data_IF_577473397200
#
_entry.id   IF_577473397200
#
_cell.length_a   1.000
_cell.length_b   1.000
_cell.length_c   1.000
_cell.angle_alpha   90.00
_cell.angle_beta   90.00
_cell.angle_gamma   90.00
#
_symmetry.space_group_name_H-M   'P 1'
#
loop_
_entity.id
_entity.type
_entity.pdbx_description
1 polymer ?
#
# COMPACT_ATOMS: atom_id res chain seq x y z
N UNK A 1 -11.63 24.76 -20.04
CA UNK A 1 -11.57 23.43 -19.42
C UNK A 1 -12.64 22.98 -18.58
N UNK A 2 -12.88 21.92 -18.93
CA UNK A 2 -13.61 20.76 -18.12
C UNK A 2 -13.31 20.68 -16.38
N UNK A 3 -13.80 20.90 -15.09
CA UNK A 3 -13.32 20.81 -14.09
C UNK A 3 -12.85 19.33 -13.72
N UNK A 4 -13.27 18.55 -14.75
CA UNK A 4 -13.42 16.82 -14.53
C UNK A 4 -11.51 16.29 -15.51
N UNK A 5 -11.71 17.24 -16.47
CA UNK A 5 -10.55 16.89 -17.09
C UNK A 5 -9.10 17.64 -16.17
N UNK A 6 -9.46 19.22 -15.70
CA UNK A 6 -8.34 19.55 -14.91
C UNK A 6 -7.86 18.20 -13.82
N UNK A 7 -8.94 18.05 -13.36
CA UNK A 7 -8.83 16.74 -12.62
C UNK A 7 -8.16 15.80 -12.39
N UNK A 8 -8.47 15.16 -13.64
CA UNK A 8 -7.68 13.86 -14.88
C UNK A 8 -6.25 14.21 -14.59
N UNK A 9 -6.20 15.27 -15.08
CA UNK A 9 -4.79 16.07 -15.25
C UNK A 9 -3.60 16.04 -14.17
N UNK A 10 -4.58 16.48 -13.18
CA UNK A 10 -3.51 16.94 -12.14
C UNK A 10 -3.42 15.78 -11.31
N UNK A 11 -4.09 14.53 -11.51
CA UNK A 11 -3.67 13.18 -10.69
C UNK A 11 -2.85 12.72 -12.08
N UNK A 12 -3.05 12.72 -12.83
CA UNK A 12 -2.08 12.27 -13.93
C UNK A 12 -0.80 12.47 -13.40
N UNK A 13 -0.61 14.15 -13.86
CA UNK A 13 0.73 14.71 -13.39
C UNK A 13 1.09 14.09 -12.24
N UNK A 14 0.59 14.42 -11.19
CA UNK A 14 1.40 14.16 -9.98
C UNK A 14 1.43 12.36 -9.36
N UNK A 15 1.50 11.81 -10.71
CA UNK A 15 1.38 10.27 -10.30
C UNK A 15 2.71 9.89 -11.50
N UNK A 16 2.41 10.91 -12.48
CA UNK A 16 3.93 10.56 -13.33
C UNK A 16 4.68 11.19 -13.21
N UNK A 17 4.44 12.84 -12.40
CA UNK A 17 5.89 12.82 -11.66
C UNK A 17 6.88 12.07 -10.99
N UNK A 18 5.93 11.63 -9.60
CA UNK A 18 5.79 10.87 -8.49
C UNK A 18 7.44 9.30 -9.17
N UNK A 19 6.28 9.00 -10.09
CA UNK A 19 7.12 7.63 -10.97
C UNK A 19 8.46 8.21 -11.31
N UNK A 20 8.25 9.14 -12.18
CA UNK A 20 9.13 9.04 -13.14
C UNK A 20 10.68 9.79 -12.17
N UNK A 21 10.41 10.41 -10.63
CA UNK A 21 11.70 10.63 -9.25
C UNK A 21 12.45 9.23 -9.81
N UNK A 22 11.83 8.20 -9.71
CA UNK A 22 12.62 6.67 -9.31
C UNK A 22 12.40 5.72 -10.17
N UNK A 23 11.69 5.56 -11.20
CA UNK A 23 11.53 4.16 -11.79
C UNK A 23 12.51 3.96 -12.54
N UNK A 24 12.91 2.59 -12.18
CA UNK A 24 13.79 2.24 -12.51
C UNK A 24 13.92 0.87 -13.02
N UNK A 25 14.76 -0.39 -13.57
CA UNK A 25 14.47 -1.57 -13.79
C UNK A 25 14.68 -2.35 -12.13
N UNK A 26 14.22 -3.59 -12.56
CA UNK A 26 14.23 -4.34 -11.17
C UNK A 26 15.68 -4.49 -10.62
N UNK A 27 15.80 -4.59 -9.41
CA UNK A 27 17.31 -4.23 -8.79
C UNK A 27 17.21 -6.48 -8.98
N UNK A 28 18.69 -6.32 -8.31
CA UNK A 28 18.58 -8.10 -7.75
C UNK A 28 18.01 -8.47 -7.00
N UNK A 29 17.56 -7.72 -6.07
CA UNK A 29 16.70 -8.21 -4.80
C UNK A 29 15.60 -8.75 -5.35
N UNK A 30 15.03 -8.45 -6.34
CA UNK A 30 13.26 -7.97 -6.66
C UNK A 30 13.39 -9.46 -7.99
N UNK A 31 14.41 -9.50 -8.47
CA UNK A 31 14.99 -10.74 -9.65
C UNK A 31 14.83 -11.93 -9.02
N UNK A 32 15.64 -12.19 -7.99
CA UNK A 32 15.83 -13.14 -7.11
C UNK A 32 14.76 -14.03 -6.53
N UNK A 33 13.78 -12.72 -6.34
CA UNK A 33 12.78 -13.15 -5.70
C UNK A 33 11.52 -13.96 -6.73
N UNK A 34 11.88 -13.76 -8.01
CA UNK A 34 10.82 -14.80 -9.18
C UNK A 34 11.58 -16.04 -9.20
N UNK A 35 12.78 -15.69 -9.40
CA UNK A 35 13.70 -17.02 -9.64
C UNK A 35 13.51 -18.09 -8.86
N UNK A 36 13.00 -17.60 -7.43
CA UNK A 36 12.68 -18.93 -6.41
C UNK A 36 11.42 -19.46 -6.63
N UNK A 37 11.22 -20.47 -6.65
CA UNK A 37 9.90 -21.53 -6.52
C UNK A 37 10.38 -22.87 -5.69
N UNK A 38 9.38 -23.79 -6.28
CA UNK A 38 9.31 -24.57 -5.01
C UNK A 38 9.45 -26.00 -5.41
N UNK A 39 10.92 -25.70 -6.01
CA UNK A 39 12.03 -26.82 -7.26
C UNK A 39 12.76 -27.24 -6.47
N UNK A 40 13.02 -26.56 -4.93
CA UNK A 40 13.84 -26.70 -4.05
C UNK A 40 12.98 -27.15 -2.81
N UNK A 41 11.89 -27.54 -2.40
CA UNK A 41 11.16 -27.78 -1.69
C UNK A 41 10.61 -26.76 -1.10
N UNK A 42 9.39 -26.91 -0.39
CA UNK A 42 8.17 -26.00 0.23
C UNK A 42 9.02 -24.96 1.31
N UNK A 43 9.37 -23.90 0.73
CA UNK A 43 10.03 -22.11 1.14
C UNK A 43 8.71 -21.45 0.62
N UNK A 44 8.93 -20.49 1.90
CA UNK A 44 7.83 -19.09 2.00
C UNK A 44 7.97 -18.64 0.64
N UNK A 45 7.03 -17.82 0.29
CA UNK A 45 7.21 -17.03 -0.98
C UNK A 45 7.48 -17.30 -2.14
N UNK A 46 7.58 -18.79 -2.47
CA UNK A 46 7.95 -19.72 -3.61
C UNK A 46 6.67 -19.87 -4.52
N UNK A 47 5.46 -19.72 -4.29
CA UNK A 47 4.19 -19.55 -4.92
C UNK A 47 4.18 -18.95 -6.22
N UNK A 48 4.82 -17.55 -5.97
CA UNK A 48 4.89 -16.49 -7.08
C UNK A 48 6.01 -16.92 -8.16
N UNK A 49 7.07 -17.31 -8.13
CA UNK A 49 7.92 -18.10 -9.10
C UNK A 49 7.25 -19.24 -9.66
N UNK A 50 6.44 -19.71 -9.04
CA UNK A 50 6.34 -21.36 -9.16
C UNK A 50 5.00 -20.52 -10.34
N UNK A 51 4.47 -19.96 -10.17
CA UNK A 51 3.19 -19.73 -10.79
C UNK A 51 4.00 -18.84 -12.56
N UNK A 52 5.16 -18.00 -11.89
CA UNK A 52 6.10 -17.33 -13.12
C UNK A 52 6.89 -18.61 -13.97
N UNK A 53 7.12 -19.40 -13.32
CA UNK A 53 7.60 -20.49 -13.98
C UNK A 53 6.30 -21.03 -15.09
N UNK A 54 5.55 -21.27 -15.01
CA UNK A 54 4.67 -21.97 -15.11
C UNK A 54 4.12 -21.63 -16.64
N UNK A 55 4.13 -20.12 -16.65
CA UNK A 55 4.42 -19.00 -17.91
C UNK A 55 5.66 -18.50 -18.83
N UNK A 56 6.61 -18.64 -18.21
CA UNK A 56 7.46 -17.29 -18.63
C UNK A 56 8.63 -18.09 -18.55
N UNK A 57 9.53 -17.88 -19.14
CA UNK A 57 11.34 -18.26 -18.71
C UNK A 57 11.37 -17.72 -18.03
N UNK A 58 12.72 -17.98 -16.70
CA UNK A 58 12.90 -17.51 -15.67
C UNK A 58 14.10 -16.65 -16.43
N UNK A 59 14.07 -15.40 -16.77
CA UNK A 59 15.09 -14.60 -16.96
C UNK A 59 15.11 -12.83 -16.97
N UNK A 60 16.03 -11.84 -16.70
CA UNK A 60 15.65 -10.62 -16.84
C UNK A 60 14.46 -10.05 -17.14
N UNK A 61 14.46 -10.02 -18.58
CA UNK A 61 13.87 -9.41 -19.72
C UNK A 61 12.06 -9.99 -19.31
N UNK A 62 12.33 -11.22 -18.85
CA UNK A 62 10.50 -11.86 -19.08
C UNK A 62 10.37 -11.49 -17.01
N UNK A 63 11.19 -11.56 -16.30
CA UNK A 63 10.91 -10.39 -15.07
C UNK A 63 10.74 -9.25 -15.25
N UNK A 64 11.15 -8.18 -15.57
CA UNK A 64 11.07 -6.69 -16.21
C UNK A 64 10.08 -6.60 -16.49
N UNK A 65 9.78 -7.26 -17.67
CA UNK A 65 8.27 -7.20 -18.10
C UNK A 65 7.17 -7.54 -17.20
N UNK A 66 6.95 -8.58 -16.93
CA UNK A 66 5.49 -8.56 -15.93
C UNK A 66 6.12 -8.07 -15.18
N UNK A 67 6.94 -7.49 -14.29
CA UNK A 67 7.14 -6.40 -13.21
C UNK A 67 6.32 -5.15 -13.15
N UNK A 68 7.04 -4.69 -14.77
CA UNK A 68 6.17 -3.33 -15.53
C UNK A 68 4.75 -3.43 -15.65
N UNK A 69 4.35 -4.69 -16.37
CA UNK A 69 2.71 -5.26 -16.23
C UNK A 69 2.22 -4.79 -14.87
N UNK A 70 2.47 -5.47 -13.82
CA UNK A 70 2.06 -5.83 -12.95
C UNK A 70 2.16 -4.23 -12.40
N UNK A 71 2.92 -3.45 -12.05
CA UNK A 71 2.95 -2.15 -11.71
C UNK A 71 2.38 -1.30 -12.15
N UNK A 72 2.16 -1.31 -13.88
CA UNK A 72 1.44 -0.66 -14.73
C UNK A 72 -0.28 -0.70 -14.39
N UNK A 73 -0.07 -1.73 -14.21
CA UNK A 73 -1.76 -2.61 -14.27
C UNK A 73 -2.24 -2.09 -12.56
N UNK A 74 -1.21 -2.11 -11.61
CA UNK A 74 -1.69 -1.15 -10.15
C UNK A 74 -2.09 -0.24 -10.08
N UNK A 75 -1.31 0.76 -11.23
CA UNK A 75 -1.38 2.22 -11.01
C UNK A 75 -2.60 2.80 -12.05
N UNK A 76 -2.46 1.78 -13.03
CA UNK A 76 -4.35 1.66 -13.74
C UNK A 76 -5.42 1.89 -13.09
N UNK A 77 -5.15 1.36 -11.80
CA UNK A 77 -6.46 0.68 -10.86
C UNK A 77 -6.73 1.39 -10.12
N UNK A 78 -5.59 1.72 -9.13
CA UNK A 78 -5.32 3.08 -8.40
C UNK A 78 -6.21 4.49 -8.79
N UNK A 79 -5.49 4.76 -10.21
CA UNK A 79 -5.81 6.02 -10.69
C UNK A 79 -7.65 5.62 -11.01
N UNK A 80 -7.75 4.87 -11.88
CA UNK A 80 -9.12 4.78 -12.30
C UNK A 80 -10.02 4.78 -10.68
N UNK A 81 -10.01 4.42 -9.47
CA UNK A 81 -10.74 4.58 -8.44
C UNK A 81 -10.38 5.90 -8.12
N UNK A 82 -9.62 6.79 -7.83
CA UNK A 82 -9.37 7.96 -6.92
C UNK A 82 -9.89 8.78 -8.55
N UNK A 83 -10.21 8.54 -9.80
CA UNK A 83 -11.17 9.85 -10.32
C UNK A 83 -12.54 9.33 -10.51
N UNK A 84 -12.88 7.86 -10.43
CA UNK A 84 -14.34 7.57 -10.44
C UNK A 84 -14.82 7.87 -8.49
N UNK A 85 -13.78 7.48 -7.66
CA UNK A 85 -14.48 8.54 -6.94
C UNK A 85 -14.27 9.36 -6.87
N UNK A 86 -14.21 10.57 -7.52
CA UNK A 86 -13.38 12.42 -7.03
C UNK A 86 -14.98 12.65 -8.11
N UNK A 87 -15.14 11.65 -8.90
CA UNK A 87 -16.27 12.40 -10.03
C UNK A 87 -17.73 12.36 -9.22
N UNK A 88 -17.17 11.43 -8.20
CA UNK A 88 -19.47 10.97 -7.22
C UNK A 88 -19.05 12.62 -6.34
N UNK A 89 -18.70 12.94 -6.16
CA UNK A 89 -18.39 14.70 -5.86
C UNK A 89 -17.07 15.28 -6.11
N UNK A 90 -17.50 15.70 -6.96
CA UNK A 90 -16.25 17.13 -7.91
C UNK A 90 -15.89 18.13 -7.06
N UNK A 91 -16.67 18.60 -5.93
CA UNK A 91 -16.47 19.59 -5.53
C UNK A 91 -15.75 19.75 -3.81
N UNK A 92 -15.58 18.25 -3.75
CA UNK A 92 -15.59 17.70 -2.32
C UNK A 92 -13.30 18.18 -2.58
N UNK A 93 -13.07 19.09 -1.64
CA UNK A 93 -11.72 19.71 -1.32
C UNK A 93 -10.98 18.55 -1.13
N UNK A 94 -11.39 18.11 0.41
CA UNK A 94 -10.57 16.92 1.04
C UNK A 94 -10.15 15.97 0.23
N UNK A 95 -11.43 15.28 0.14
CA UNK A 95 -11.09 14.12 -1.79
C UNK A 95 -10.08 14.58 -2.60
N UNK A 96 -10.15 15.36 -3.13
CA UNK A 96 -9.23 16.10 -4.20
C UNK A 96 -7.25 16.45 -3.61
N UNK A 97 -7.83 16.70 -1.88
CA UNK A 97 -6.13 16.81 -1.40
C UNK A 97 -5.61 15.43 -1.10
N UNK A 98 -6.37 14.55 -0.35
CA UNK A 98 -6.45 13.11 -0.53
C UNK A 98 -5.62 12.34 -1.17
N UNK A 99 -6.63 12.97 -2.47
CA UNK A 99 -6.05 11.78 -3.87
C UNK A 99 -4.82 12.33 -4.47
N UNK A 100 -4.63 13.74 -4.16
CA UNK A 100 -3.48 14.80 -4.99
C UNK A 100 -2.18 14.30 -3.72
N UNK A 101 -2.16 14.25 -2.63
CA UNK A 101 -1.11 13.98 -1.49
C UNK A 101 -0.97 12.61 -1.78
N UNK A 102 -1.77 11.57 -2.28
CA UNK A 102 -1.28 10.15 -2.18
C UNK A 102 -0.59 9.90 -3.44
N UNK A 103 -0.81 10.58 -4.48
CA UNK A 103 -0.15 10.47 -6.19
C UNK A 103 0.64 10.89 -5.39
N UNK A 104 1.02 12.17 -4.65
CA UNK A 104 2.52 12.49 -4.68
C UNK A 104 3.74 11.99 -3.48
N UNK A 105 3.03 10.80 -2.89
CA UNK A 105 3.10 10.00 -1.39
C UNK A 105 4.65 9.25 -1.73
N UNK A 106 5.39 9.13 -0.67
CA UNK A 106 6.36 8.31 -1.01
C UNK A 106 6.14 6.97 -1.28
N UNK A 107 4.85 6.08 -0.76
CA UNK A 107 4.47 5.16 -1.52
C UNK A 107 4.33 5.21 -2.99
N UNK A 108 3.72 6.19 -4.16
CA UNK A 108 4.02 6.25 -5.19
C UNK A 108 5.68 6.12 -5.41
N UNK A 109 6.53 7.11 -4.97
CA UNK A 109 8.02 6.58 -4.93
C UNK A 109 8.74 5.62 -5.04
N UNK A 110 8.38 4.70 -3.81
CA UNK A 110 8.70 3.44 -3.22
C UNK A 110 8.19 2.30 -4.73
N UNK A 111 7.14 2.37 -4.79
CA UNK A 111 6.31 1.39 -5.44
C UNK A 111 7.28 1.52 -7.30
N UNK A 112 7.48 3.19 -8.07
CA UNK A 112 8.09 2.96 -8.86
C UNK A 112 9.46 2.20 -8.47
N UNK A 113 10.28 2.53 -7.36
CA UNK A 113 11.36 2.18 -7.34
C UNK A 113 11.83 0.64 -7.19
N UNK A 114 10.92 0.31 -5.97
CA UNK A 114 11.00 -1.34 -5.90
C UNK A 114 10.25 -2.06 -6.80
N UNK A 115 10.33 -1.97 -8.47
CA UNK A 115 9.93 -2.65 -9.78
C UNK A 115 9.96 -3.92 -9.11
N UNK A 116 8.92 -4.65 -9.26
CA UNK A 116 9.40 -5.85 -9.41
C UNK A 116 9.25 -7.12 -8.19
N UNK A 117 9.32 -5.94 -6.80
CA UNK A 117 8.84 -6.52 -5.73
C UNK A 117 7.18 -7.17 -5.65
N UNK A 118 7.22 -8.32 -4.60
CA UNK A 118 5.83 -8.54 -4.65
C UNK A 118 4.78 -8.09 -4.12
N UNK A 119 5.08 -6.32 -3.48
CA UNK A 119 4.29 -5.72 -2.57
C UNK A 119 2.90 -5.33 -3.61
N UNK A 120 3.13 -4.97 -5.22
CA UNK A 120 2.14 -4.58 -6.33
C UNK A 120 1.34 -6.19 -6.13
N UNK A 121 1.61 -7.28 -6.49
CA UNK A 121 0.69 -8.03 -6.16
C UNK A 121 -0.24 -8.04 -5.29
N UNK A 122 0.52 -7.97 -3.85
CA UNK A 122 -0.33 -8.05 -2.91
C UNK A 122 -1.09 -7.04 -2.41
N UNK A 123 -1.13 -5.90 -3.27
CA UNK A 123 -1.88 -4.47 -3.54
C UNK A 123 -2.98 -5.21 -4.08
N UNK A 124 -2.69 -5.58 -4.93
CA UNK A 124 -3.80 -5.94 -6.29
C UNK A 124 -4.66 -7.12 -5.87
N UNK A 125 -3.81 -8.16 -5.38
CA UNK A 125 -5.10 -9.26 -4.72
C UNK A 125 -5.97 -8.28 -3.68
N UNK A 126 -5.10 -7.32 -2.80
CA UNK A 126 -5.89 -6.56 -1.45
C UNK A 126 -7.23 -6.16 -2.28
N UNK A 127 -7.08 -5.54 -3.59
CA UNK A 127 -8.20 -4.55 -4.31
C UNK A 127 -9.19 -5.62 -4.90
N UNK A 128 -8.85 -7.14 -5.13
CA UNK A 128 -9.63 -8.69 -5.26
C UNK A 128 -10.50 -8.83 -4.28
N UNK A 129 -9.63 -9.00 -3.06
CA UNK A 129 -10.22 -9.23 -1.83
C UNK A 129 -11.21 -8.19 -1.45
N UNK A 130 -10.78 -6.75 -1.57
CA UNK A 130 -11.89 -5.74 -1.12
C UNK A 130 -13.28 -5.91 -2.04
N UNK A 131 -12.96 -5.77 -3.13
CA UNK A 131 -13.76 -6.00 -4.13
C UNK A 131 -14.91 -7.27 -3.93
N UNK A 132 -14.68 -8.11 -3.37
CA UNK A 132 -15.21 -9.93 -3.50
C UNK A 132 -16.15 -9.24 -1.72
N UNK A 133 -15.05 -8.76 -1.06
CA UNK A 133 -16.02 -8.70 0.20
C UNK A 133 -17.22 -7.85 0.00
N UNK A 134 -17.24 -6.69 -0.77
CA UNK A 134 -17.70 -6.00 -1.70
C UNK A 134 -19.31 -6.68 -1.61
N UNK A 135 -18.89 -7.73 -2.83
CA UNK A 135 -19.94 -9.03 -3.16
C UNK A 135 -20.31 -9.86 -2.68
N UNK A 136 -20.12 -9.37 -1.08
CA UNK A 136 -20.51 -10.92 0.04
C UNK A 136 -20.17 -11.92 -0.35
N UNK A 137 -18.85 -12.44 -1.00
CA UNK A 137 -18.26 -13.45 -1.37
C UNK A 137 -17.06 -13.87 -0.75
N UNK A 138 -17.00 -13.88 0.42
CA UNK A 138 -16.48 -13.94 1.89
C UNK A 138 -15.11 -15.35 2.01
N UNK A 139 -15.63 -16.09 1.55
CA UNK A 139 -14.70 -17.74 0.92
C UNK A 139 -13.87 -17.22 0.13
N UNK A 140 -14.77 -16.85 -1.10
CA UNK A 140 -13.75 -16.67 -2.26
C UNK A 140 -12.45 -15.31 -1.76
N UNK A 141 -13.28 -14.31 -1.09
CA UNK A 141 -11.66 -13.53 -0.56
C UNK A 141 -10.83 -13.89 0.70
N UNK A 142 -11.22 -14.89 1.31
CA UNK A 142 -10.49 -16.15 2.09
C UNK A 142 -9.19 -16.56 1.44
N UNK A 143 -9.82 -17.62 0.36
CA UNK A 143 -8.66 -18.33 -0.81
C UNK A 143 -7.93 -16.97 -1.10
N UNK A 144 -8.11 -16.11 -1.81
CA UNK A 144 -7.07 -15.34 -2.46
C UNK A 144 -6.47 -14.62 -1.45
N UNK A 145 -6.94 -14.19 0.04
CA UNK A 145 -5.77 -14.02 0.86
C UNK A 145 -4.84 -15.17 1.34
N UNK A 146 -5.13 -16.41 0.91
CA UNK A 146 -4.54 -17.57 1.36
C UNK A 146 -3.61 -17.73 0.27
N UNK A 147 -3.74 -17.53 -1.09
CA UNK A 147 -2.45 -17.54 -1.91
C UNK A 147 -2.08 -15.74 -2.16
N UNK A 148 -2.17 -14.88 -1.87
CA UNK A 148 -1.29 -14.08 -1.40
C UNK A 148 -0.50 -14.59 -0.02
N UNK A 149 -0.78 -15.26 0.90
CA UNK A 149 0.35 -15.03 1.77
C UNK A 149 1.53 -16.10 1.24
N UNK A 150 1.15 -17.41 0.59
CA UNK A 150 2.35 -18.09 -0.36
C UNK A 150 3.15 -17.18 -0.75
N UNK A 151 2.74 -16.15 -2.06
CA UNK A 151 3.40 -14.87 -2.23
C UNK A 151 4.15 -14.10 -1.41
N UNK A 152 3.37 -13.52 -0.65
CA UNK A 152 4.64 -13.00 0.33
C UNK A 152 3.45 -12.62 1.70
N UNK A 153 4.05 -13.19 2.66
CA UNK A 153 3.80 -13.30 4.43
C UNK A 153 3.26 -12.12 4.61
N UNK A 154 3.85 -11.08 4.16
CA UNK A 154 3.85 -9.48 4.55
C UNK A 154 1.96 -9.25 3.91
N UNK A 155 1.66 -10.00 3.05
CA UNK A 155 -0.01 -10.02 3.24
C UNK A 155 -0.91 -9.87 4.39
N UNK A 156 -0.71 -10.71 5.17
CA UNK A 156 -0.96 -10.86 6.51
C UNK A 156 -1.51 -9.11 7.58
N UNK A 157 0.06 -7.93 7.29
CA UNK A 157 0.04 -6.95 7.75
C UNK A 157 -1.08 -6.24 6.86
N UNK A 158 -0.50 -6.16 5.77
CA UNK A 158 -1.17 -5.07 4.64
C UNK A 158 -2.94 -5.14 4.22
N UNK A 159 -3.05 -6.79 4.20
CA UNK A 159 -4.63 -7.40 3.36
C UNK A 159 -5.35 -7.47 4.95
N UNK A 160 -4.85 -7.91 5.62
CA UNK A 160 -6.19 -8.56 6.87
C UNK A 160 -6.89 -7.13 7.31
N UNK A 161 -5.92 -6.15 7.84
CA UNK A 161 -6.78 -5.06 8.57
C UNK A 161 -7.48 -4.71 7.56
N UNK A 162 -7.06 -4.56 6.61
CA UNK A 162 -7.97 -3.46 5.40
C UNK A 162 -8.96 -4.11 4.87
N UNK A 163 -8.59 -5.46 4.89
CA UNK A 163 -9.97 -6.00 4.78
C UNK A 163 -10.63 -6.54 5.67
N UNK A 164 -10.46 -6.26 7.16
CA UNK A 164 -11.50 -6.50 8.47
C UNK A 164 -12.36 -4.94 8.51
N UNK A 165 -11.90 -4.00 8.01
CA UNK A 165 -12.37 -2.80 8.18
C UNK A 165 -13.20 -2.89 7.27
N UNK A 166 -13.09 -3.29 5.60
CA UNK A 166 -13.56 -3.76 4.77
C UNK A 166 -14.84 -4.39 4.66
N UNK A 167 -15.07 -5.04 5.79
CA UNK A 167 -16.04 -6.21 5.93
C UNK A 167 -16.89 -5.43 7.13
N UNK A 168 -16.34 -4.78 8.18
CA UNK A 168 -17.41 -3.73 9.16
C UNK A 168 -18.13 -2.81 8.46
N UNK A 169 -17.48 -2.57 7.33
CA UNK A 169 -18.13 -0.92 6.41
C UNK A 169 -19.19 -1.56 5.42
N UNK A 170 -18.90 -2.97 4.89
CA UNK A 170 -19.77 -3.53 4.27
C UNK A 170 -20.97 -3.98 5.29
N UNK A 171 -21.22 -4.28 6.36
CA UNK A 171 -22.07 -4.89 7.53
C UNK A 171 -22.72 -4.12 7.89
N UNK A 172 -21.92 -2.80 8.50
CA UNK A 172 -22.36 -1.47 9.64
C UNK A 172 -23.74 -0.53 8.37
N UNK A 173 -23.57 -1.06 7.36
CA UNK A 173 -24.12 0.06 6.73
C UNK A 173 -25.56 0.88 6.77
N UNK A 174 -25.28 2.07 7.09
CA UNK A 174 -26.42 3.50 7.50
C UNK A 174 -26.52 3.17 9.20
N UNK A 175 -25.90 2.70 9.67
CA UNK A 175 -25.84 2.57 11.44
C UNK A 175 -24.42 3.22 11.81
N UNK A 176 -24.53 3.91 13.13
CA UNK A 176 -23.40 4.00 14.15
C UNK A 176 -22.88 2.92 14.22
N UNK A 177 -21.95 2.79 13.99
CA UNK A 177 -20.91 1.79 14.58
C UNK A 177 -20.17 1.86 15.42
N UNK A 178 -20.53 0.80 16.16
CA UNK A 178 -20.50 0.11 18.05
C UNK A 178 -19.34 -1.05 18.04
N UNK A 179 -18.43 -1.10 19.00
CA UNK A 179 -17.24 -2.15 19.11
C UNK A 179 -18.39 -3.37 19.10
N UNK A 180 -19.08 -3.16 20.04
CA UNK A 180 -19.96 -4.24 20.12
C UNK A 180 -20.82 -4.88 18.85
N UNK A 181 -20.81 -4.04 17.95
CA UNK A 181 -21.60 -4.96 16.91
C UNK A 181 -20.08 -6.07 16.00
N UNK A 182 -18.56 -5.97 16.19
CA UNK A 182 -17.91 -6.75 15.37
C UNK A 182 -17.97 -8.03 16.36
N UNK A 183 -18.90 -8.45 17.97
CA UNK A 183 -19.25 -9.20 18.62
C UNK A 183 -20.31 -9.98 18.47
N UNK A 184 -20.98 -9.58 17.47
CA UNK A 184 -22.46 -9.81 16.73
C UNK A 184 -22.38 -11.16 15.75
N UNK A 185 -22.92 -11.60 16.61
CA UNK A 185 -23.41 -13.57 15.22
C UNK A 185 -22.86 -13.26 14.29
N UNK A 186 -23.92 -12.32 13.34
CA UNK A 186 -23.95 -12.24 12.19
C UNK A 186 -22.09 -12.00 11.42
N UNK A 187 -21.26 -10.81 12.10
CA UNK A 187 -20.23 -10.64 11.63
C UNK A 187 -19.60 -11.77 12.57
N UNK A 188 -19.46 -12.14 13.35
CA UNK A 188 -18.19 -13.38 14.11
C UNK A 188 -18.46 -14.36 12.85
N UNK A 189 -19.54 -14.96 12.04
CA UNK A 189 -19.62 -15.76 11.08
C UNK A 189 -19.19 -15.39 10.30
N UNK A 190 -19.02 -14.37 9.59
CA UNK A 190 -18.19 -14.06 8.43
C UNK A 190 -16.34 -13.68 8.36
N UNK A 191 -16.62 -12.83 9.84
CA UNK A 191 -15.06 -13.00 10.24
C UNK A 191 -14.40 -14.26 9.96
N UNK A 192 -14.93 -15.09 10.42
CA UNK A 192 -14.54 -16.65 10.30
C UNK A 192 -14.31 -16.84 9.32
N UNK A 193 -15.17 -17.04 8.32
CA UNK A 193 -15.34 -17.40 6.73
C UNK A 193 -14.45 -16.50 6.42
N UNK A 194 -13.63 -15.45 6.64
CA UNK A 194 -12.55 -14.43 6.06
C UNK A 194 -11.39 -14.91 6.38
N UNK A 195 -11.28 -15.01 8.06
CA UNK A 195 -9.65 -15.19 8.72
C UNK A 195 -9.30 -16.36 8.81
N UNK A 196 -10.62 -17.49 9.05
CA UNK A 196 -9.63 -18.88 9.33
C UNK A 196 -8.88 -19.14 8.60
N UNK A 197 -8.64 -19.28 7.47
CA UNK A 197 -7.67 -19.90 6.53
C UNK A 197 -6.96 -19.32 6.43
N UNK A 198 -6.46 -17.87 6.31
CA UNK A 198 -5.71 -16.62 6.50
C UNK A 198 -4.74 -17.17 7.73
N UNK A 199 -5.09 -17.35 8.54
CA UNK A 199 -4.55 -17.11 9.67
C UNK A 199 -3.85 -18.63 9.93
N UNK A 200 -4.61 -19.63 9.87
CA UNK A 200 -3.74 -21.02 10.04
C UNK A 200 -2.79 -21.31 8.99
N UNK A 201 -3.33 -20.62 7.79
CA UNK A 201 -2.24 -20.97 7.00
C UNK A 201 -0.61 -19.83 7.48
N UNK A 202 -0.89 -18.54 7.64
CA UNK A 202 0.39 -17.78 7.82
C UNK A 202 0.98 -18.66 9.49
N UNK A 203 0.52 -19.12 10.34
CA UNK A 203 0.75 -19.82 11.42
C UNK A 203 1.67 -21.43 10.93
N UNK A 204 1.28 -21.62 9.89
CA UNK A 204 1.64 -23.30 9.59
C UNK A 204 2.89 -22.76 8.67
N UNK A 205 2.73 -21.86 7.93
CA UNK A 205 4.13 -21.32 7.77
C UNK A 205 5.06 -21.09 8.04
N UNK A 206 4.77 -20.29 9.00
CA UNK A 206 5.97 -19.86 9.61
C UNK A 206 6.41 -20.97 11.00
N UNK A 207 5.08 -22.12 11.50
CA UNK A 207 5.53 -23.17 12.19
C UNK A 207 6.67 -24.31 11.24
N UNK A 208 6.34 -24.05 10.24
CA UNK A 208 7.04 -24.84 9.05
C UNK A 208 8.63 -24.66 9.15
N UNK A 209 8.16 -22.80 8.95
CA UNK A 209 9.96 -22.46 8.55
C UNK A 209 10.63 -22.72 10.02
N UNK A 210 10.02 -22.60 11.63
CA UNK A 210 10.89 -22.87 12.43
C UNK A 210 11.33 -24.02 12.59
N UNK A 211 10.57 -25.24 12.60
CA UNK A 211 11.25 -26.64 12.62
C UNK A 211 12.31 -26.65 11.03
N UNK A 212 11.89 -26.58 10.26
CA UNK A 212 12.69 -26.52 9.37
C UNK A 212 14.08 -25.47 8.91
N UNK A 213 14.17 -24.81 9.86
CA UNK A 213 14.92 -23.68 9.51
C UNK A 213 16.59 -23.95 8.89
N UNK A 214 17.40 -23.02 7.73
CA UNK A 214 18.55 -23.49 7.39
C UNK A 214 18.58 -24.75 6.24
N UNK A 215 17.21 -25.47 6.10
CA UNK A 215 17.54 -26.63 5.49
C UNK A 215 17.86 -26.15 3.95
N UNK A 216 17.42 -25.16 3.22
CA UNK A 216 17.46 -24.97 2.14
C UNK A 216 18.88 -24.14 1.95
N UNK A 217 19.14 -23.09 3.00
CA UNK A 217 20.07 -21.65 2.50
C UNK A 217 21.23 -22.19 1.56
N UNK A 218 21.88 -23.24 1.37
CA UNK A 218 23.05 -23.55 0.72
C UNK A 218 22.86 -23.62 -0.64
N UNK A 219 21.48 -24.29 -0.96
CA UNK A 219 20.91 -24.86 -2.04
C UNK A 219 20.10 -23.67 -2.74
N UNK A 220 19.61 -22.90 -2.20
CA UNK A 220 19.03 -21.43 -2.78
C UNK A 220 20.06 -20.79 -2.72
N UNK A 221 21.55 -20.22 -1.96
CA UNK A 221 22.13 -19.60 -2.58
C UNK A 221 23.05 -20.29 -3.92
N UNK A 222 23.73 -21.18 -4.09
CA UNK A 222 24.71 -21.80 -4.59
C UNK A 222 23.63 -21.63 -6.44
N UNK A 223 22.06 -21.89 -6.34
CA UNK A 223 21.36 -21.07 -7.54
C UNK A 223 20.96 -19.77 -7.89
N UNK A 224 21.33 -19.01 -7.02
CA UNK A 224 21.43 -17.54 -7.11
C UNK A 224 22.72 -17.21 -7.68
N UNK A 225 23.75 -17.93 -7.14
CA UNK A 225 24.87 -17.32 -7.28
C UNK A 225 25.48 -18.10 -9.21
N UNK A 226 24.63 -19.09 -9.09
CA UNK A 226 25.11 -19.63 -10.47
C UNK A 226 24.27 -18.84 -11.51
N UNK A 227 23.21 -18.14 -11.46
CA UNK A 227 22.63 -17.31 -11.98
C UNK A 227 22.90 -16.20 -12.09
N UNK A 228 24.04 -15.90 -13.26
CA UNK A 228 24.62 -14.77 -13.55
C UNK A 228 24.96 -13.24 -13.31
N UNK A 229 23.51 -13.05 -12.97
CA UNK A 229 22.18 -11.79 -12.94
C UNK A 229 22.62 -11.99 -11.16
N UNK A 230 22.71 -12.25 -10.16
CA UNK A 230 22.63 -12.25 -8.80
C UNK A 230 24.15 -12.25 -8.64
N UNK A 231 24.42 -11.24 -7.76
CA UNK A 231 25.62 -11.06 -6.91
C UNK A 231 25.47 -11.94 -5.62
N UNK A 232 27.01 -12.27 -5.16
CA UNK A 232 27.02 -13.36 -3.98
C UNK A 232 26.34 -12.57 -2.24
N UNK A 233 26.02 -11.17 -2.48
CA UNK A 233 25.60 -10.61 -1.32
C UNK A 233 23.79 -10.21 -1.28
N UNK A 234 23.78 -10.16 -2.55
CA UNK A 234 22.06 -10.39 -3.07
C UNK A 234 21.73 -11.48 -2.74
N UNK A 235 22.89 -12.62 -2.76
CA UNK A 235 21.99 -14.27 -3.06
C UNK A 235 22.50 -14.30 -1.82
N UNK A 236 23.43 -14.25 -0.93
CA UNK A 236 23.09 -14.56 0.60
C UNK A 236 21.66 -14.08 1.55
N UNK A 237 21.54 -12.85 1.19
CA UNK A 237 20.60 -12.13 1.70
C UNK A 237 19.50 -12.79 1.48
N UNK A 238 18.39 -13.01 -0.02
CA UNK A 238 17.59 -13.25 -0.52
C UNK A 238 17.68 -14.90 0.14
N UNK A 239 18.43 -15.56 0.31
CA UNK A 239 18.83 -16.70 1.05
C UNK A 239 18.42 -17.14 2.48
N UNK A 240 18.87 -15.95 3.19
CA UNK A 240 18.18 -15.94 4.55
C UNK A 240 17.21 -15.00 4.73
N UNK A 241 16.26 -14.72 3.74
CA UNK A 241 14.89 -14.45 3.91
C UNK A 241 14.14 -15.35 3.37
N UNK A 242 14.41 -16.36 3.17
CA UNK A 242 13.65 -17.16 2.78
C UNK A 242 13.64 -18.32 3.72
N UNK A 243 14.51 -19.01 4.46
CA UNK A 243 15.04 -19.79 4.93
C UNK A 243 14.74 -19.63 6.77
N UNK A 244 15.54 -18.24 7.04
CA UNK A 244 15.36 -18.01 8.23
C UNK A 244 14.01 -17.81 8.93
N UNK A 245 13.57 -18.45 10.16
CA UNK A 245 12.74 -18.42 11.32
C UNK A 245 12.24 -16.94 11.69
N UNK A 246 10.92 -17.14 12.04
CA UNK A 246 10.60 -16.00 12.78
C UNK A 246 10.76 -15.68 13.64
N UNK A 247 11.57 -16.09 14.22
CA UNK A 247 11.69 -15.88 15.91
C UNK A 247 13.16 -15.14 15.57
N UNK A 248 14.10 -15.41 14.80
CA UNK A 248 15.41 -14.80 14.38
C UNK A 248 15.18 -13.34 14.00
N UNK A 249 14.19 -13.40 13.06
CA UNK A 249 13.85 -12.04 12.40
C UNK A 249 13.45 -10.99 13.84
N UNK A 250 12.31 -11.93 14.75
CA UNK A 250 12.21 -11.22 15.99
C UNK A 250 13.05 -10.77 16.93
N UNK A 251 13.94 -11.66 17.29
CA UNK A 251 15.29 -11.54 18.27
C UNK A 251 15.68 -10.44 17.25
N UNK A 252 16.14 -10.41 16.34
CA UNK A 252 17.54 -9.55 15.75
C UNK A 252 16.78 -7.68 15.24
N UNK A 253 15.25 -7.76 15.19
CA UNK A 253 14.69 -6.62 15.13
C UNK A 253 14.10 -5.78 16.13
N UNK A 254 13.73 -6.40 16.99
CA UNK A 254 12.81 -5.53 18.27
C UNK A 254 13.28 -4.92 19.44
N UNK A 255 14.45 -4.63 19.50
CA UNK A 255 15.33 -3.57 19.65
C UNK A 255 14.72 -2.53 19.61
N UNK A 256 14.93 -2.16 17.79
CA UNK A 256 15.20 -1.35 16.90
C UNK A 256 13.89 -0.87 16.95
N UNK A 257 12.59 -1.45 17.40
CA UNK A 257 11.34 -1.20 17.02
C UNK A 257 10.84 0.28 17.19
N UNK A 258 10.94 0.89 18.97
CA UNK A 258 10.36 1.72 19.04
C UNK A 258 11.34 2.81 18.71
N UNK A 259 12.58 3.01 18.22
CA UNK A 259 13.22 3.69 17.69
C UNK A 259 12.91 4.07 16.50
N UNK A 260 12.25 2.94 15.44
CA UNK A 260 11.79 3.27 14.03
C UNK A 260 10.54 3.94 13.82
N UNK A 261 9.54 3.60 14.88
CA UNK A 261 8.39 3.84 15.17
C UNK A 261 8.15 5.51 15.61
N UNK A 262 8.86 5.85 16.42
CA UNK A 262 8.57 7.12 17.52
C UNK A 262 9.66 7.88 16.90
N UNK A 263 11.54 7.69 16.81
CA UNK A 263 12.43 8.69 16.58
C UNK A 263 12.72 8.36 15.81
N UNK A 264 12.55 7.80 14.57
CA UNK A 264 13.20 8.13 13.30
C UNK A 264 12.35 9.26 12.38
N UNK A 265 13.37 9.74 11.69
CA UNK A 265 12.66 10.90 10.82
C UNK A 265 11.76 10.66 10.23
N UNK A 266 11.35 9.33 9.75
CA UNK A 266 10.09 8.87 8.99
C UNK A 266 9.09 9.09 9.53
N UNK A 267 8.91 9.17 11.14
CA UNK A 267 7.54 9.53 11.86
C UNK A 267 7.53 11.14 11.67
N UNK A 268 8.21 11.67 11.30
CA UNK A 268 7.84 13.32 11.07
C UNK A 268 7.86 13.10 9.65
N UNK A 269 7.85 12.77 8.41
CA UNK A 269 8.29 12.55 7.46
C UNK A 269 7.10 12.23 6.31
N UNK A 270 6.69 10.62 7.23
CA UNK A 270 5.65 10.47 6.54
C UNK A 270 4.69 10.40 7.46
N UNK A 271 4.70 10.27 8.91
CA UNK A 271 3.12 10.46 9.83
C UNK A 271 2.59 11.50 9.75
N UNK A 272 3.24 12.93 9.38
CA UNK A 272 2.56 14.10 9.15
C UNK A 272 1.52 14.18 7.74
N UNK A 273 1.91 13.63 6.53
CA UNK A 273 1.42 13.11 5.45
C UNK A 273 0.06 12.39 5.66
N UNK A 274 0.55 11.40 6.41
CA UNK A 274 -0.23 10.01 6.62
C UNK A 274 -1.67 10.77 7.67
N UNK A 275 -1.08 11.56 8.51
CA UNK A 275 -2.19 12.32 9.47
C UNK A 275 -2.35 13.36 8.76
N UNK A 276 -2.65 13.71 8.11
CA UNK A 276 -3.23 14.82 7.16
C UNK A 276 -3.94 14.04 6.24
N UNK A 277 -4.01 12.74 5.62
CA UNK A 277 -4.65 11.87 4.81
C UNK A 277 -5.97 11.37 5.42
N UNK A 278 -5.45 11.18 6.68
CA UNK A 278 -6.38 10.72 8.21
C UNK A 278 -7.54 11.45 8.48
N UNK A 279 -7.08 12.95 7.87
CA UNK A 279 -7.71 13.98 8.68
C UNK A 279 -8.96 14.28 7.46
N UNK A 280 -8.35 14.07 6.39
CA UNK A 280 -9.14 14.46 4.82
C UNK A 280 -10.22 13.53 4.88
N UNK A 281 -10.03 11.97 5.23
CA UNK A 281 -10.92 11.02 5.41
C UNK A 281 -12.12 11.32 6.45
N UNK A 282 -11.37 11.50 7.73
CA UNK A 282 -12.20 11.81 9.09
C UNK A 282 -13.21 13.14 8.46
N UNK A 283 -12.48 14.30 7.72
CA UNK A 283 -13.83 15.20 7.19
C UNK A 283 -14.80 14.85 6.30
N UNK A 284 -14.35 14.31 5.23
CA UNK A 284 -14.98 14.03 3.82
C UNK A 284 -16.38 13.52 4.53
N UNK A 285 -15.75 11.78 4.93
CA UNK A 285 -16.95 11.27 5.83
C UNK A 285 -17.75 11.73 6.45
N UNK A 286 -17.10 12.47 7.46
CA UNK A 286 -18.31 13.26 8.73
C UNK A 286 -17.58 12.12 9.90
N UNK A 287 -16.51 11.91 10.05
CA UNK A 287 -16.32 10.91 11.05
C UNK A 287 -16.58 10.79 12.73
N UNK A 288 -16.73 12.06 12.86
CA UNK A 288 -16.94 12.60 13.84
C UNK A 288 -18.22 11.83 14.39
N UNK A 289 -19.32 11.34 13.77
CA UNK A 289 -20.46 11.01 14.32
C UNK A 289 -20.16 9.16 14.45
N UNK A 290 -19.22 9.16 13.71
CA UNK A 290 -18.61 7.46 14.12
C UNK A 290 -17.02 7.63 14.73
N UNK A 291 -16.75 7.63 15.86
CA UNK A 291 -15.40 8.19 15.91
C UNK A 291 -14.86 5.87 16.05
N UNK A 292 -15.77 5.30 16.38
CA UNK A 292 -15.15 3.76 16.62
C UNK A 292 -14.98 3.38 15.20
N UNK A 293 -15.96 3.90 14.21
CA UNK A 293 -15.50 3.63 12.85
C UNK A 293 -13.75 4.27 12.53
N UNK A 294 -13.69 5.47 12.69
CA UNK A 294 -12.32 6.34 12.45
C UNK A 294 -11.13 5.51 13.20
N UNK A 295 -11.46 5.17 14.61
CA UNK A 295 -10.37 4.41 15.57
C UNK A 295 -9.86 2.94 14.58
N UNK A 296 -11.20 1.91 14.02
CA UNK A 296 -10.66 0.65 13.23
C UNK A 296 -10.07 1.43 12.19
N UNK A 297 -10.21 2.30 11.45
CA UNK A 297 -9.76 2.79 10.43
C UNK A 297 -8.38 3.39 10.49
N UNK A 298 -8.18 4.19 11.78
CA UNK A 298 -6.67 4.66 11.94
C UNK A 298 -6.07 2.68 12.25
N UNK A 299 -6.14 2.22 12.79
CA UNK A 299 -5.65 1.40 13.68
C UNK A 299 -5.46 -0.03 12.31
N UNK A 300 -6.10 -0.26 11.21
CA UNK A 300 -5.80 -0.59 10.24
C UNK A 300 -4.84 -0.07 9.12
N UNK A 301 -4.79 1.43 9.32
CA UNK A 301 -3.81 2.04 8.83
C UNK A 301 -2.27 2.09 9.07
N UNK A 302 -2.16 2.11 10.05
CA UNK A 302 -1.22 1.79 11.28
C UNK A 302 -0.30 0.39 11.55
N UNK A 303 -1.03 -0.74 11.17
CA UNK A 303 -1.23 -2.50 11.74
C UNK A 303 0.32 -2.46 10.63
N UNK A 304 0.54 -2.07 9.32
CA UNK A 304 1.86 -2.52 8.44
C UNK A 304 3.27 -1.80 9.18
N UNK A 305 2.85 -1.22 10.21
CA UNK A 305 4.65 -0.39 11.22
C UNK A 305 4.73 -1.28 11.98
N UNK A 306 3.76 -2.64 12.34
CA UNK A 306 4.58 -3.46 13.57
C UNK A 306 5.26 -4.61 12.64
N UNK A 307 5.56 -4.73 11.14
CA UNK A 307 6.47 -5.17 10.38
C UNK A 307 7.80 -4.71 10.87
N UNK A 308 8.25 -3.14 11.58
CA UNK A 308 9.06 -2.84 12.30
C UNK A 308 9.96 -3.82 13.26
N UNK A 309 8.83 -4.57 13.96
CA UNK A 309 9.17 -6.36 14.75
C UNK A 309 9.95 -7.19 14.14
N UNK A 310 10.29 -7.06 12.91
CA UNK A 310 10.37 -8.00 12.33
C UNK A 310 11.79 -8.13 10.90
N UNK A 311 11.56 -6.69 10.20
CA UNK A 311 12.06 -5.91 9.42
C UNK A 311 12.92 -4.74 9.30
N UNK A 312 13.97 -4.57 8.52
CA UNK A 312 14.49 -3.18 8.70
C UNK A 312 13.99 -2.29 8.25
N UNK A 313 13.40 -2.86 6.80
CA UNK A 313 13.20 -1.45 5.56
C UNK A 313 12.01 -0.71 6.18
N UNK A 314 12.62 0.23 6.89
CA UNK A 314 11.97 1.21 7.91
C UNK A 314 11.91 2.31 6.73
N UNK A 315 11.62 2.96 5.46
CA UNK A 315 11.36 3.81 4.40
C UNK A 315 10.38 3.10 3.98
N UNK A 316 10.19 1.98 3.37
CA UNK A 316 9.25 1.24 2.49
C UNK A 316 8.06 0.94 3.63
N UNK A 317 8.53 0.32 4.82
CA UNK A 317 7.31 -0.01 5.45
C UNK A 317 6.67 1.10 6.33
N UNK A 318 6.83 2.32 6.36
CA UNK A 318 6.13 4.02 6.40
C UNK A 318 5.47 4.16 4.94
N UNK A 319 6.12 3.40 4.39
CA UNK A 319 4.70 3.93 3.04
C UNK A 319 3.97 3.29 2.90
N UNK A 320 3.28 2.19 3.92
CA UNK A 320 2.44 1.01 3.28
C UNK A 320 1.09 1.59 3.56
N UNK A 321 0.93 2.59 5.21
CA UNK A 321 -0.24 3.25 5.54
C UNK A 321 -0.77 4.10 4.15
N UNK A 322 0.08 5.01 3.56
CA UNK A 322 -0.71 5.51 2.36
C UNK A 322 -1.67 4.61 1.35
N UNK A 323 -1.49 3.47 1.20
CA UNK A 323 -2.41 2.68 0.26
C UNK A 323 -3.47 2.27 1.11
N UNK A 324 -2.81 1.62 2.37
CA UNK A 324 -3.96 1.51 3.26
C UNK A 324 -4.76 2.10 3.44
N UNK A 325 -4.81 3.71 3.30
CA UNK A 325 -5.87 4.85 3.32
C UNK A 325 -6.25 5.00 2.00
N UNK A 326 -5.19 5.07 1.30
CA UNK A 326 -5.92 5.08 0.00
C UNK A 326 -7.16 3.81 -0.56
N UNK A 327 -6.88 2.34 -0.01
CA UNK A 327 -8.24 1.36 0.52
C UNK A 327 -9.36 2.24 1.04
N UNK A 328 -8.74 2.46 2.44
CA UNK A 328 -9.73 2.72 3.28
C UNK A 328 -10.85 4.24 2.97
N UNK A 329 -10.46 4.87 1.89
CA UNK A 329 -11.15 6.07 1.70
C UNK A 329 -12.36 5.55 0.33
N UNK A 330 -11.52 4.62 -0.46
CA UNK A 330 -12.44 3.57 -1.48
C UNK A 330 -13.43 3.04 -0.64
N UNK A 331 -12.75 2.12 0.36
CA UNK A 331 -14.13 1.66 1.11
C UNK A 331 -15.22 1.59 1.28
N UNK A 332 -15.03 3.62 1.90
CA UNK A 332 -15.93 4.30 2.52
C UNK A 332 -16.97 5.07 1.80
N UNK A 333 -16.20 5.32 0.56
CA UNK A 333 -16.65 5.81 -0.45
C UNK A 333 -17.65 4.59 -1.43
N UNK A 334 -17.44 3.65 -2.03
CA UNK A 334 -18.20 2.68 -2.56
C UNK A 334 -19.66 2.40 -1.34
N UNK A 335 -19.59 2.30 -0.37
CA UNK A 335 -20.49 1.99 0.34
C UNK A 335 -21.86 3.37 0.65
N UNK A 336 -21.81 4.33 -0.01
CA UNK A 336 -22.00 5.55 -0.03
C UNK A 336 -22.55 5.81 1.55
N UNK A 337 -21.74 5.73 2.48
CA UNK A 337 -21.63 6.73 3.64
C UNK A 337 -21.82 7.87 3.77
N UNK A 338 -23.07 8.40 2.64
CA UNK A 338 -23.41 9.69 2.39
C UNK A 338 -24.17 10.23 3.80
N UNK A 339 -22.87 11.15 4.52
CA UNK A 339 -23.32 12.39 5.00
C UNK A 339 -24.00 12.79 4.18
N UNK A 340 -25.46 13.22 4.12
CA UNK A 340 -26.33 13.90 3.42
C UNK A 340 -25.95 15.29 2.72
N UNK A 341 -25.66 15.50 1.41
CA UNK A 341 -24.99 17.01 1.05
C UNK A 341 -25.07 17.87 1.50
N UNK A 342 -24.04 17.76 2.69
CA UNK A 342 -23.90 19.27 3.35
C UNK A 342 -23.14 20.28 2.56
N UNK A 343 -23.34 21.35 2.31
CA UNK A 343 -22.95 22.57 1.54
C UNK A 343 -21.33 21.99 1.34
N UNK A 344 -20.60 22.53 -0.50
CA UNK A 344 -19.05 22.24 -0.04
C UNK A 344 -18.68 23.02 1.04
N UNK A 345 -17.68 21.88 2.20
CA UNK A 345 -16.96 22.58 2.55
C UNK A 345 -15.97 22.89 2.36
N UNK A 346 -15.99 24.57 2.79
CA UNK A 346 -14.54 25.38 2.36
C UNK A 346 -13.49 24.88 3.10
N UNK A 347 -12.34 24.54 3.02
CA UNK A 347 -11.17 24.20 3.52
C UNK A 347 -10.84 25.63 4.45
N UNK A 348 -10.71 25.46 5.98
CA UNK A 348 -10.12 26.14 6.64
C UNK A 348 -8.66 26.47 6.67
N UNK A 349 -8.07 28.30 7.31
CA UNK A 349 -6.95 28.27 7.06
C UNK A 349 -6.47 27.15 7.68
N UNK A 350 -6.57 26.41 8.90
CA UNK A 350 -5.39 25.37 9.29
C UNK A 350 -5.14 23.99 8.97
N UNK A 351 -6.71 23.90 7.91
CA UNK A 351 -6.59 22.47 6.98
C UNK A 351 -5.36 22.86 5.91
N UNK A 352 -5.63 24.17 5.24
CA UNK A 352 -4.60 24.76 4.08
C UNK A 352 -2.95 24.72 4.66
N UNK A 353 -3.02 25.27 5.99
CA UNK A 353 -1.16 25.29 6.69
C UNK A 353 -1.02 23.60 6.48
N UNK A 354 -2.14 23.18 7.11
CA UNK A 354 -1.50 21.76 7.62
C UNK A 354 -1.42 20.53 5.98
N UNK A 355 -1.66 20.86 5.06
CA UNK A 355 -2.23 20.36 3.19
C UNK A 355 -0.50 21.11 3.18
N UNK A 356 -0.43 22.41 2.93
CA UNK A 356 0.99 23.17 2.79
C UNK A 356 2.27 22.54 3.20
N UNK A 357 2.26 22.17 4.53
CA UNK A 357 3.12 21.60 5.20
C UNK A 357 3.32 19.78 5.03
N UNK A 358 2.14 19.04 4.86
CA UNK A 358 2.31 17.68 4.45
C UNK A 358 3.19 17.82 3.20
N UNK A 359 2.51 19.03 2.11
CA UNK A 359 3.24 18.65 0.85
C UNK A 359 4.73 18.86 0.66
N UNK A 360 4.87 20.05 0.98
CA UNK A 360 6.59 20.33 1.74
C UNK A 360 7.39 19.28 2.49
N UNK A 361 6.96 18.25 2.83
CA UNK A 361 7.55 17.14 3.34
C UNK A 361 7.77 16.08 2.63
N UNK A 362 6.76 15.80 2.27
CA UNK A 362 6.61 14.84 0.72
C UNK A 362 7.68 15.47 -0.36
N UNK A 363 7.78 16.82 -0.79
CA UNK A 363 8.10 16.93 -2.13
C UNK A 363 9.64 17.52 -2.08
N UNK A 364 9.90 18.44 -0.79
CA UNK A 364 11.46 19.21 -0.21
C UNK A 364 12.28 17.91 -0.20
N UNK A 365 11.83 17.12 0.89
CA UNK A 365 12.99 16.26 1.40
C UNK A 365 12.98 14.96 0.38
N UNK A 366 14.12 14.30 -0.12
CA UNK A 366 14.65 13.37 -1.33
C UNK A 366 14.35 12.39 -0.30
N UNK A 367 13.79 11.33 -0.88
CA UNK A 367 13.21 9.88 -0.25
C UNK A 367 14.79 9.18 -0.28
N UNK A 368 15.07 8.35 1.07
CA UNK A 368 16.74 7.70 0.90
C UNK A 368 15.78 6.34 0.36
N UNK A 369 16.76 5.93 -0.70
CA UNK A 369 15.90 4.73 -1.64
C UNK A 369 16.84 3.36 -1.01
N UNK A 370 16.50 2.45 -1.57
CA UNK A 370 17.44 1.03 -1.14
C UNK A 370 18.33 1.01 -2.45
N UNK A 371 19.32 0.40 -2.19
CA UNK A 371 20.40 0.19 -3.26
C UNK A 371 21.80 1.36 -3.12
N UNK A 372 21.37 2.20 -1.86
CA UNK A 372 22.52 3.74 -1.78
C UNK A 372 22.14 4.64 -3.37
N UNK A 373 20.71 4.51 -3.83
CA UNK A 373 19.95 5.06 -4.71
C UNK A 373 19.65 6.36 -4.55
N UNK A 374 19.52 7.35 -5.19
CA UNK A 374 18.64 8.77 -4.55
C UNK A 374 17.59 8.97 -5.71
N UNK A 375 17.02 9.93 -5.36
CA UNK A 375 16.04 10.52 -6.60
C UNK A 375 16.67 11.21 -7.79
N UNK A 376 15.68 11.48 -8.59
CA UNK A 376 16.53 11.73 -9.86
C UNK A 376 16.59 13.06 -10.63
N UNK A 377 15.45 13.60 -9.80
CA UNK A 377 15.23 15.06 -9.49
C UNK A 377 15.82 15.89 -8.49
N UNK A 378 16.49 16.70 -9.00
CA UNK A 378 17.15 17.88 -7.57
C UNK A 378 16.51 19.21 -7.63
N UNK A 379 16.40 19.38 -6.42
CA UNK A 379 15.58 20.72 -5.69
C UNK A 379 15.14 21.72 -7.17
N UNK A 380 15.97 22.06 -7.71
CA UNK A 380 15.23 23.20 -8.83
C UNK A 380 14.27 22.63 -9.16
N UNK A 381 14.98 21.39 -10.11
CA UNK A 381 13.43 20.79 -10.83
C UNK A 381 12.50 20.32 -10.47
N UNK A 382 12.59 20.01 -9.13
CA UNK A 382 11.36 19.68 -8.53
C UNK A 382 10.57 20.97 -8.18
N UNK A 383 11.36 21.66 -8.27
CA UNK A 383 10.36 23.06 -7.87
C UNK A 383 9.49 23.40 -9.28
N UNK A 384 10.25 23.50 -10.45
CA UNK A 384 9.88 23.59 -11.62
C UNK A 384 8.45 22.80 -11.79
N UNK A 385 9.15 21.39 -12.06
CA UNK A 385 7.72 20.68 -12.56
C UNK A 385 6.78 20.53 -11.38
N UNK A 386 6.41 21.26 -10.02
CA UNK A 386 5.23 21.30 -9.31
C UNK A 386 4.68 22.41 -9.19
N UNK A 387 5.56 23.22 -10.69
CA UNK A 387 4.24 24.50 -10.93
C UNK A 387 3.11 24.45 -11.58
N UNK A 388 2.71 22.92 -12.21
CA UNK A 388 1.44 23.07 -12.67
C UNK A 388 0.41 22.82 -11.43
N UNK A 389 1.20 21.74 -10.82
CA UNK A 389 0.25 21.25 -9.81
C UNK A 389 -0.65 22.32 -9.00
N UNK A 390 -0.28 23.41 -8.77
CA UNK A 390 0.09 24.44 -7.97
C UNK A 390 -1.64 25.48 -9.24
N UNK A 391 -1.06 26.09 -10.42
CA UNK A 391 -1.62 26.63 -11.08
C UNK A 391 -3.24 25.86 -11.63
N UNK A 392 -3.45 24.11 -11.69
CA UNK A 392 -4.59 23.50 -11.31
C UNK A 392 -5.19 23.74 -10.51
N UNK A 393 -4.64 23.54 -9.02
CA UNK A 393 -5.15 23.89 -7.80
C UNK A 393 -5.90 25.38 -7.66
N UNK A 394 -5.43 26.33 -7.84
CA UNK A 394 -5.58 28.04 -8.11
C UNK A 394 -7.03 27.76 -8.75
N UNK A 395 -7.06 27.23 -10.11
CA UNK A 395 -7.93 27.28 -11.08
C UNK A 395 -9.28 26.27 -10.50
N UNK A 396 -9.10 25.03 -9.99
CA UNK A 396 -9.87 24.53 -9.09
C UNK A 396 -10.51 25.41 -7.64
N UNK A 397 -10.09 26.33 -7.39
CA UNK A 397 -10.56 27.12 -6.24
C UNK A 397 -11.86 27.99 -6.71
N UNK A 398 -11.45 28.50 -8.21
CA UNK A 398 -12.54 29.53 -8.54
C UNK A 398 -13.94 28.74 -8.47
N UNK A 399 -14.68 29.28 -8.09
CA UNK A 399 -16.34 28.97 -8.03
C UNK A 399 -16.31 28.35 -9.82
N UNK A 400 -17.39 27.41 -9.95
CA UNK A 400 -18.08 27.44 -11.31
C UNK A 400 -18.65 28.60 -11.04
N UNK A 401 -18.95 29.32 -11.97
CA UNK A 401 -20.20 30.37 -12.61
C UNK A 401 -21.32 29.38 -12.71
N UNK A 402 -21.90 29.39 -12.47
CA UNK A 402 -23.83 29.02 -12.72
C UNK A 402 -23.55 29.47 -14.24
N UNK A 403 -23.58 28.79 -15.04
CA UNK A 403 -23.42 28.88 -16.49
C UNK A 403 -25.35 28.62 -16.53
N UNK A 404 -26.34 29.64 -15.82
CA UNK A 404 -27.67 29.22 -16.28
C UNK A 404 -28.13 28.92 -17.31
#
# INVERSE_FOLDING_TARGET
MSRKLLLVFLYLYALIFSVLKTARFPNEWAESHWLLDYRFGFIKRGLAGEIFGWFFRKNEWSIALLSAAILIFLYVLIFRIAVKETFRNENSFPRILFFLIFFLSQYVVFSAHLIGYFDHVVFLLTILVITLINRKKFFAASLVAVFSIFIHEISFFLMLPISFFALIVSECQNKKFSFGDIFSKSILSKLALLFVLPVITTISISFFQEINDENYFSIIFNYLKQTLMISDEVAGSVSSAYTKSFTYYFEGQKGHFIQRLFISKCTIYYGIPIAFCLWMIFREFNLKKNIQLFIVLTTAAFVPLLLHAIAYDTYRIWSFPFMVLFLSFWILSSKEITVKKEEVKRLSSVEIIFFIFSFLLIFLIPNELFDGETERFYLPVRLILMLPVFLILYFLKKPQSKID
#
